data_IF_669056126644
#
_entry.id   IF_669056126644
#
_cell.length_a   1.000
_cell.length_b   1.000
_cell.length_c   1.000
_cell.angle_alpha   90.00
_cell.angle_beta   90.00
_cell.angle_gamma   90.00
#
_symmetry.space_group_name_H-M   'P 1'
#
loop_
_entity.id
_entity.type
_entity.pdbx_description
1 polymer ?
#
# COMPACT_ATOMS: atom_id res chain seq x y z
N UNK A 1 -19.48 -0.07 5.17
CA UNK A 1 -18.24 -0.67 4.57
C UNK A 1 -16.89 -0.24 5.44
N UNK A 2 -16.48 0.52 5.90
CA UNK A 2 -15.72 1.24 7.18
C UNK A 2 -16.28 1.20 7.82
N UNK A 3 -15.24 0.64 8.90
CA UNK A 3 -15.70 0.80 10.63
C UNK A 3 -14.46 1.88 11.34
N UNK A 4 -14.60 3.49 11.45
CA UNK A 4 -14.09 3.72 12.17
C UNK A 4 -13.16 3.15 13.62
N UNK A 5 -11.72 3.41 13.81
CA UNK A 5 -11.35 3.71 14.88
C UNK A 5 -10.47 4.97 15.65
N UNK A 6 -10.59 5.25 16.77
CA UNK A 6 -10.50 6.74 17.32
C UNK A 6 -9.58 6.22 18.60
N UNK A 7 -8.03 6.76 18.02
CA UNK A 7 -7.37 6.82 19.15
C UNK A 7 -7.67 7.94 20.59
N UNK A 8 -6.67 7.68 21.86
CA UNK A 8 -6.91 8.73 22.52
C UNK A 8 -6.30 10.21 22.29
N UNK A 9 -5.62 10.14 21.27
CA UNK A 9 -4.66 11.26 20.89
C UNK A 9 -5.74 12.15 19.71
N UNK A 10 -7.05 11.77 19.79
CA UNK A 10 -7.92 12.36 18.75
C UNK A 10 -7.47 11.54 16.87
N UNK A 11 -6.42 11.10 16.64
CA UNK A 11 -6.26 10.17 15.43
C UNK A 11 -7.31 9.36 15.20
N UNK A 12 -7.42 8.51 14.40
CA UNK A 12 -8.06 7.78 13.46
C UNK A 12 -7.78 6.99 12.19
N UNK A 13 -7.87 5.59 12.32
CA UNK A 13 -8.12 4.97 11.32
C UNK A 13 -9.25 4.13 10.85
N UNK A 14 -9.43 3.81 9.38
CA UNK A 14 -10.69 3.30 8.62
C UNK A 14 -10.29 2.06 8.15
N UNK A 15 -10.91 1.22 9.22
CA UNK A 15 -11.21 -0.52 9.05
C UNK A 15 -11.97 -1.14 7.91
N UNK A 16 -11.38 -1.63 6.92
CA UNK A 16 -12.85 -2.15 5.89
C UNK A 16 -13.19 -3.54 6.75
N UNK A 17 -14.75 -3.70 6.94
CA UNK A 17 -14.92 -4.69 7.44
C UNK A 17 -16.08 -5.52 6.66
N UNK A 18 -16.04 -4.76 5.50
CA UNK A 18 -17.58 -5.31 4.24
C UNK A 18 -16.45 -6.36 3.50
N UNK A 19 -16.99 -7.50 3.05
CA UNK A 19 -16.41 -8.56 2.75
C UNK A 19 -16.50 -8.88 1.20
N UNK A 20 -17.74 -8.26 1.34
CA UNK A 20 -17.94 -8.29 -0.61
C UNK A 20 -16.86 -7.06 -1.08
N UNK A 21 -16.72 -5.55 -0.31
CA UNK A 21 -15.40 -5.12 -0.99
C UNK A 21 -14.56 -5.51 -1.07
N UNK A 22 -14.14 -5.97 -0.18
CA UNK A 22 -12.52 -6.83 0.47
C UNK A 22 -12.64 -7.54 -0.80
N UNK A 23 -13.43 -8.71 -1.10
CA UNK A 23 -13.41 -9.81 -2.36
C UNK A 23 -13.32 -9.33 -4.12
N UNK A 24 -13.68 -7.82 -3.75
CA UNK A 24 -14.16 -7.07 -4.93
C UNK A 24 -12.52 -6.79 -5.02
N UNK A 25 -11.64 -5.82 -4.29
CA UNK A 25 -10.71 -4.88 -4.45
C UNK A 25 -9.67 -5.75 -4.36
N UNK A 26 -9.51 -7.41 -3.49
CA UNK A 26 -8.83 -8.24 -3.86
C UNK A 26 -8.41 -8.94 -5.33
N UNK A 27 -9.81 -9.12 -6.11
CA UNK A 27 -9.50 -9.52 -7.36
C UNK A 27 -9.20 -8.71 -8.16
N UNK A 28 -9.55 -7.59 -8.15
CA UNK A 28 -9.14 -6.28 -9.27
C UNK A 28 -7.25 -6.27 -9.16
N UNK A 29 -7.03 -6.45 -7.83
CA UNK A 29 -5.39 -6.58 -7.10
C UNK A 29 -4.48 -7.75 -8.00
N UNK A 30 -5.13 -8.29 -7.69
CA UNK A 30 -4.66 -10.27 -8.60
C UNK A 30 -4.54 -9.79 -9.86
N UNK A 31 -5.49 -9.00 -10.63
CA UNK A 31 -5.66 -8.98 -11.95
C UNK A 31 -4.29 -7.87 -12.38
N UNK A 32 -4.76 -6.77 -12.30
CA UNK A 32 -3.73 -6.23 -12.22
C UNK A 32 -2.31 -6.27 -11.78
N UNK A 33 -1.87 -6.93 -10.40
CA UNK A 33 -0.43 -7.36 -10.04
C UNK A 33 -0.13 -8.57 -11.08
N UNK A 34 -0.32 -9.32 -11.54
CA UNK A 34 -0.45 -10.38 -12.49
C UNK A 34 0.23 -9.98 -14.06
N UNK A 35 -0.68 -8.99 -14.65
CA UNK A 35 -0.04 -8.10 -15.80
C UNK A 35 1.06 -7.26 -15.51
N UNK A 36 1.13 -6.38 -14.08
CA UNK A 36 2.75 -6.22 -13.83
C UNK A 36 3.85 -7.49 -14.02
N UNK A 37 3.80 -7.67 -13.32
CA UNK A 37 4.89 -8.96 -13.46
C UNK A 37 6.03 -8.69 -13.58
N UNK A 38 5.49 -9.17 -15.19
CA UNK A 38 6.41 -9.55 -16.31
C UNK A 38 7.60 -7.65 -16.97
N UNK A 39 6.46 -6.85 -16.31
CA UNK A 39 7.64 -5.95 -16.93
C UNK A 39 8.06 -4.45 -15.51
N UNK A 40 7.62 -5.34 -14.57
CA UNK A 40 8.48 -4.86 -12.76
C UNK A 40 9.92 -5.32 -12.63
N UNK A 41 10.58 -4.15 -12.91
CA UNK A 41 12.56 -4.36 -12.94
C UNK A 41 12.47 -3.84 -11.25
N UNK A 42 13.42 -4.76 -10.98
CA UNK A 42 13.85 -4.96 -9.22
C UNK A 42 15.13 -3.61 -9.34
N UNK A 43 14.73 -2.72 -8.40
CA UNK A 43 15.87 -1.31 -8.79
C UNK A 43 16.19 -1.66 -7.36
N UNK A 44 15.94 -1.88 -6.11
CA UNK A 44 16.51 -1.91 -4.81
C UNK A 44 17.09 -3.18 -4.28
N UNK A 45 15.59 -4.14 -4.50
CA UNK A 45 16.31 -5.82 -3.99
C UNK A 45 16.28 -6.49 -5.01
N UNK A 46 16.33 -7.89 -5.25
CA UNK A 46 16.38 -8.75 -6.02
C UNK A 46 15.57 -9.52 -5.44
N UNK A 47 14.18 -9.33 -5.73
CA UNK A 47 13.10 -10.28 -5.75
C UNK A 47 12.72 -11.58 -6.62
N UNK A 48 12.15 -12.56 -5.51
CA UNK A 48 11.54 -13.60 -6.42
C UNK A 48 9.95 -13.50 -7.25
N UNK A 49 9.67 -14.09 -8.72
CA UNK A 49 9.04 -13.45 -8.91
C UNK A 49 7.52 -13.57 -7.86
N UNK A 50 7.69 -14.61 -7.16
CA UNK A 50 5.96 -14.70 -5.87
C UNK A 50 6.07 -13.33 -5.08
N UNK A 51 7.29 -13.43 -4.36
CA UNK A 51 7.54 -12.23 -3.45
C UNK A 51 7.04 -10.74 -4.68
N UNK A 52 7.76 -10.42 -5.59
CA UNK A 52 7.12 -9.70 -6.36
C UNK A 52 5.87 -9.41 -6.80
N UNK A 53 5.56 -10.36 -6.93
CA UNK A 53 3.51 -10.18 -7.47
C UNK A 53 2.71 -10.22 -6.08
N UNK A 54 3.44 -10.39 -4.87
CA UNK A 54 2.83 -10.04 -3.75
C UNK A 54 2.75 -8.96 -3.63
N UNK A 55 4.29 -8.32 -3.35
CA UNK A 55 4.23 -6.70 -3.39
C UNK A 55 3.44 -5.65 -4.22
N UNK A 56 3.26 -6.12 -5.49
CA UNK A 56 2.46 -5.59 -6.94
C UNK A 56 0.72 -5.77 -6.07
N UNK A 57 0.82 -6.52 -5.81
CA UNK A 57 -1.13 -7.09 -5.30
C UNK A 57 -1.21 -6.49 -4.04
N UNK A 58 -0.25 -6.19 -2.89
CA UNK A 58 -0.50 -5.13 -1.71
C UNK A 58 -0.89 -3.28 -1.96
N UNK A 59 0.40 -3.51 -2.67
CA UNK A 59 -0.01 -1.80 -3.97
C UNK A 59 -0.94 -1.58 -4.28
N UNK A 60 -1.68 -2.57 -5.44
CA UNK A 60 -2.90 -2.62 -6.09
C UNK A 60 -4.34 -2.52 -5.50
N UNK A 61 -3.93 -3.60 -4.17
CA UNK A 61 -4.88 -3.65 -3.63
C UNK A 61 -5.20 -2.74 -1.99
N UNK A 62 -4.35 -1.85 -1.55
CA UNK A 62 -4.59 -0.79 -0.94
C UNK A 62 -5.03 0.66 -1.71
N UNK A 63 -4.34 0.55 -2.96
CA UNK A 63 -5.78 1.38 -4.07
C UNK A 63 -6.95 1.11 -4.02
N UNK A 64 -7.35 0.61 -4.38
CA UNK A 64 -8.42 -0.53 -4.02
C UNK A 64 -9.48 -0.07 -3.17
N UNK A 65 -8.41 -0.04 -1.87
CA UNK A 65 -9.44 0.10 -0.55
C UNK A 65 -9.32 1.40 -0.33
N UNK A 66 -8.24 2.22 -0.90
CA UNK A 66 -8.29 3.73 -0.93
C UNK A 66 -9.41 4.25 -1.26
N UNK A 67 -9.42 3.85 -2.98
CA UNK A 67 -10.89 4.38 -3.76
C UNK A 67 -12.09 4.18 -2.92
N UNK A 68 -12.28 2.46 -2.59
CA UNK A 68 -13.34 2.15 -2.40
C UNK A 68 -13.86 3.15 -1.28
N UNK A 69 -13.07 3.26 0.06
CA UNK A 69 -13.21 4.68 1.14
C UNK A 69 -13.88 6.00 0.77
N UNK A 70 -12.96 5.91 -0.51
CA UNK A 70 -12.85 7.95 -0.70
C UNK A 70 -14.83 7.96 -1.48
N UNK A 71 -15.33 6.39 -2.30
CA UNK A 71 -16.45 6.70 -3.31
C UNK A 71 -17.41 6.28 -2.28
N UNK A 72 -17.07 5.57 -1.03
CA UNK A 72 -18.23 5.24 0.19
C UNK A 72 -18.73 6.39 0.76
N UNK A 73 -17.69 7.44 1.01
CA UNK A 73 -17.97 8.66 1.77
C UNK A 73 -18.60 9.89 1.28
N UNK A 74 -18.15 9.81 -0.27
CA UNK A 74 -18.62 10.82 -0.64
C UNK A 74 -18.99 10.25 -2.66
N UNK A 75 -20.02 9.68 -2.66
CA UNK A 75 -20.34 8.78 -4.07
C UNK A 75 -20.10 9.82 -5.23
N UNK A 76 -20.33 11.04 -5.53
CA UNK A 76 -19.75 12.34 -6.13
C UNK A 76 -18.50 12.81 -6.60
N UNK A 77 -17.37 11.83 -5.76
CA UNK A 77 -16.13 12.64 -6.45
C UNK A 77 -15.59 11.54 -7.42
N UNK A 78 -15.58 11.97 -8.35
CA UNK A 78 -14.84 11.73 -9.39
C UNK A 78 -13.65 10.68 -9.42
N UNK A 79 -12.99 9.49 -9.49
CA UNK A 79 -11.69 9.24 -9.35
C UNK A 79 -11.18 8.48 -10.52
N UNK A 80 -10.28 8.97 -11.19
CA UNK A 80 -9.55 8.30 -12.58
C UNK A 80 -8.81 7.45 -11.46
N UNK A 81 -8.34 6.07 -11.87
CA UNK A 81 -7.39 5.49 -11.85
C UNK A 81 -6.33 4.99 -12.85
N UNK A 82 -5.32 5.12 -12.74
CA UNK A 82 -4.23 5.22 -13.82
C UNK A 82 -4.10 3.95 -14.83
N UNK A 83 -4.13 2.91 -14.00
CA UNK A 83 -4.77 1.63 -14.74
C UNK A 83 -5.79 1.29 -15.72
N UNK A 84 -6.60 2.16 -15.71
CA UNK A 84 -7.89 1.86 -16.16
C UNK A 84 -7.51 2.82 -17.27
N UNK A 85 -6.92 4.20 -17.66
CA UNK A 85 -6.35 4.64 -18.63
C UNK A 85 -5.19 4.64 -19.20
N UNK A 86 -4.26 4.18 -18.99
CA UNK A 86 -3.11 3.79 -19.37
C UNK A 86 -3.34 2.72 -21.13
N UNK A 87 -2.53 2.89 -22.23
CA UNK A 87 -3.00 2.22 -22.77
C UNK A 87 -1.37 1.44 -23.35
N UNK A 88 -0.29 1.06 -22.54
CA UNK A 88 0.83 0.65 -23.06
C UNK A 88 0.93 -0.54 -22.51
N UNK A 89 -0.23 -1.18 -21.79
CA UNK A 89 -0.41 -2.42 -21.09
C UNK A 89 1.24 -2.91 -20.20
N UNK A 90 0.91 -2.36 -19.67
CA UNK A 90 2.05 -2.07 -18.38
C UNK A 90 3.14 -1.87 -18.21
N UNK A 91 3.60 -1.70 -19.60
CA UNK A 91 5.20 -2.00 -19.92
C UNK A 91 5.63 -0.59 -18.89
N UNK A 92 5.37 0.95 -19.03
CA UNK A 92 5.56 1.86 -18.33
C UNK A 92 5.23 1.62 -16.68
N UNK A 93 6.04 2.45 -15.88
CA UNK A 93 5.56 2.71 -14.84
C UNK A 93 4.04 3.87 -14.31
N UNK A 94 3.70 3.43 -13.26
CA UNK A 94 2.39 3.89 -13.32
C UNK A 94 3.20 6.19 -13.15
N UNK A 95 2.13 6.72 -13.52
CA UNK A 95 2.22 7.87 -13.32
C UNK A 95 1.62 8.26 -11.80
N UNK A 96 0.51 7.76 -11.63
CA UNK A 96 -0.44 8.37 -10.18
C UNK A 96 -1.19 6.89 -9.89
N UNK A 97 -1.59 6.87 -8.97
CA UNK A 97 -2.47 5.47 -8.35
C UNK A 97 -3.44 5.87 -8.74
N UNK A 98 -4.18 7.02 -8.08
CA UNK A 98 -6.05 7.75 -8.27
C UNK A 98 -5.52 9.27 -8.64
N UNK A 99 -6.20 10.18 -9.05
CA UNK A 99 -6.47 11.40 -9.38
C UNK A 99 -7.73 11.75 -9.38
N UNK A 100 -8.32 13.04 -8.36
CA UNK A 100 -9.36 13.74 -8.31
C UNK A 100 -9.00 15.05 -8.76
N UNK A 101 -9.78 15.51 -10.18
CA UNK A 101 -9.65 17.10 -10.48
C UNK A 101 -8.26 16.75 -10.90
N UNK A 102 -7.23 17.46 -10.55
CA UNK A 102 -6.07 17.67 -10.56
C UNK A 102 -4.79 17.15 -9.78
N UNK A 103 -5.56 16.82 -8.81
CA UNK A 103 -4.48 16.03 -7.76
C UNK A 103 -4.71 14.71 -7.63
N UNK A 104 -3.04 14.28 -7.81
CA UNK A 104 -2.70 13.28 -7.96
C UNK A 104 -2.22 12.57 -6.30
N UNK A 105 -3.08 11.18 -6.19
CA UNK A 105 -3.15 10.56 -5.05
C UNK A 105 -1.82 9.32 -5.23
N UNK A 106 -1.08 9.18 -3.96
CA UNK A 106 0.09 7.75 -4.17
C UNK A 106 -0.99 7.36 -2.93
N UNK A 107 -0.78 5.55 -2.96
CA UNK A 107 -1.34 4.98 -1.90
C UNK A 107 0.17 3.91 -1.28
N UNK A 108 0.49 4.42 -0.22
CA UNK A 108 1.52 3.57 0.27
C UNK A 108 0.70 2.40 1.22
N UNK A 109 1.47 1.25 1.25
CA UNK A 109 0.74 0.10 2.07
C UNK A 109 2.02 -0.76 2.51
N UNK A 110 1.63 -1.14 3.74
CA UNK A 110 2.55 -1.99 4.59
C UNK A 110 1.65 -3.19 5.07
N UNK A 111 2.73 -3.91 4.83
CA UNK A 111 2.18 -5.53 5.77
C UNK A 111 3.12 -5.44 7.25
N UNK A 112 1.97 -5.15 7.96
CA UNK A 112 2.63 -5.39 9.87
C UNK A 112 3.13 -6.88 10.21
N UNK A 113 4.58 -6.73 10.86
CA UNK A 113 5.15 -7.94 11.46
C UNK A 113 5.62 -7.97 12.49
N UNK A 114 5.33 -6.94 13.41
CA UNK A 114 5.55 -6.75 14.74
C UNK A 114 4.76 -6.65 15.37
N UNK A 115 3.64 -6.21 15.76
CA UNK A 115 2.50 -6.03 16.33
C UNK A 115 1.28 -5.85 16.05
N UNK A 116 0.40 -6.43 16.73
CA UNK A 116 -1.06 -6.38 16.23
C UNK A 116 -1.58 -5.18 16.85
N UNK A 117 -1.18 -4.83 17.85
CA UNK A 117 -1.42 -3.46 18.86
C UNK A 117 -1.70 -2.35 18.19
N UNK A 118 -3.09 -2.11 17.30
CA UNK A 118 -3.61 -0.84 16.91
C UNK A 118 -2.47 0.73 17.99
N UNK A 119 -2.83 0.69 18.94
CA UNK A 119 -2.01 2.16 19.65
C UNK A 119 -0.65 2.08 19.12
N UNK A 120 0.28 0.76 19.22
CA UNK A 120 1.43 1.09 18.98
C UNK A 120 1.97 1.18 17.96
N UNK A 121 1.05 0.57 16.58
CA UNK A 121 1.23 0.94 15.13
C UNK A 121 0.67 2.71 14.92
N UNK A 122 0.00 3.33 15.43
CA UNK A 122 -0.22 4.53 15.67
C UNK A 122 0.88 5.10 15.67
N UNK A 123 1.61 5.04 16.72
CA UNK A 123 2.72 6.22 17.64
C UNK A 123 4.25 5.49 17.13
N UNK A 124 4.37 4.29 16.28
CA UNK A 124 5.47 3.55 16.16
C UNK A 124 5.55 3.87 14.65
N UNK A 125 4.60 3.30 14.04
CA UNK A 125 5.01 3.48 12.58
C UNK A 125 4.68 4.47 11.83
N UNK A 126 5.01 5.25 10.60
CA UNK A 126 5.86 6.34 9.61
C UNK A 126 4.98 6.12 8.77
N UNK A 127 4.35 7.25 7.79
CA UNK A 127 4.29 6.93 6.68
C UNK A 127 5.60 7.42 5.68
N UNK A 128 6.35 6.43 5.21
CA UNK A 128 7.82 6.80 4.12
C UNK A 128 7.20 6.84 2.63
N UNK A 129 8.03 8.58 2.06
CA UNK A 129 8.27 8.97 1.24
C UNK A 129 9.73 9.05 0.45
N UNK A 130 9.77 8.28 -0.65
CA UNK A 130 10.91 8.21 -1.12
C UNK A 130 11.05 9.53 -1.66
N UNK A 131 12.58 10.34 -1.25
CA UNK A 131 12.81 11.54 -1.81
C UNK A 131 13.67 11.43 -2.72
N UNK A 132 14.03 12.37 -4.12
CA UNK A 132 15.00 12.09 -5.02
C UNK A 132 14.70 10.87 -5.85
N UNK A 133 13.47 9.66 -5.90
CA UNK A 133 13.07 8.51 -6.66
C UNK A 133 13.40 9.04 -8.17
N UNK A 134 13.68 9.09 -9.01
CA UNK A 134 13.16 9.27 -10.52
C UNK A 134 11.95 8.48 -10.44
N UNK A 135 11.93 7.33 -9.87
CA UNK A 135 10.93 6.47 -10.02
C UNK A 135 9.55 6.95 -9.39
N UNK A 136 9.39 7.97 -8.30
CA UNK A 136 8.16 7.87 -7.77
C UNK A 136 7.27 9.27 -8.24
N UNK A 137 6.02 8.82 -8.09
CA UNK A 137 4.95 10.21 -8.58
C UNK A 137 5.10 11.17 -7.82
N UNK A 138 4.94 12.27 -8.09
CA UNK A 138 4.83 13.56 -7.56
C UNK A 138 3.91 13.79 -7.03
N UNK A 139 2.74 12.73 -6.76
CA UNK A 139 1.43 12.96 -6.51
C UNK A 139 1.44 13.61 -5.38
N UNK A 140 0.17 14.58 -5.05
CA UNK A 140 0.25 15.40 -4.07
C UNK A 140 -0.09 14.87 -2.86
N UNK A 141 -0.84 14.21 -2.79
CA UNK A 141 -1.21 13.24 -1.45
C UNK A 141 -0.92 12.07 -1.67
N UNK A 142 -0.85 11.41 0.15
CA UNK A 142 -0.15 10.17 0.32
C UNK A 142 -1.21 9.28 1.43
N UNK A 143 -1.30 8.63 1.02
CA UNK A 143 -2.23 7.67 1.84
C UNK A 143 -1.71 6.25 2.43
N UNK A 144 -1.54 5.84 3.49
CA UNK A 144 -1.22 4.56 4.02
C UNK A 144 -2.37 3.89 4.59
N UNK A 145 -1.66 3.21 4.26
CA UNK A 145 -2.82 1.68 4.12
C UNK A 145 -1.77 0.13 5.13
N UNK A 146 -2.50 -0.05 6.37
CA UNK A 146 -1.63 -1.23 6.71
C UNK A 146 -2.52 -2.12 6.92
N UNK A 147 -1.74 -3.71 6.39
CA UNK A 147 -2.39 -4.92 6.36
C UNK A 147 -1.69 -5.33 7.70
N UNK A 148 -3.11 -6.35 8.53
CA UNK A 148 -2.43 -6.51 10.05
C UNK A 148 -2.99 -7.95 9.74
N UNK A 149 -2.27 -9.08 10.16
CA UNK A 149 -2.67 -10.27 10.02
C UNK A 149 -2.92 -10.67 11.51
N UNK A 150 -4.19 -11.74 11.42
CA UNK A 150 -4.63 -11.68 12.75
C UNK A 150 -3.88 -13.05 13.29
N UNK A 151 -3.26 -13.90 12.54
CA UNK A 151 -2.11 -14.96 13.06
C UNK A 151 -0.57 -13.96 12.91
N UNK A 152 0.60 -13.42 13.43
CA UNK A 152 1.11 -13.16 12.82
C UNK A 152 2.16 -14.13 12.63
N UNK A 153 2.71 -14.88 13.78
CA UNK A 153 3.25 -15.63 13.43
C UNK A 153 3.02 -16.93 12.44
N UNK A 154 2.71 -17.58 12.33
CA UNK A 154 1.82 -18.07 11.18
C UNK A 154 2.05 -17.59 9.61
N UNK A 155 1.68 -15.77 9.53
CA UNK A 155 2.17 -15.06 8.42
C UNK A 155 3.54 -15.03 8.45
N UNK A 156 4.53 -14.66 8.94
CA UNK A 156 5.81 -14.91 8.96
C UNK A 156 6.90 -16.30 8.78
N UNK A 157 6.33 -17.54 9.39
CA UNK A 157 6.86 -18.58 9.07
C UNK A 157 6.56 -18.75 7.33
N UNK A 158 5.47 -17.96 6.99
CA UNK A 158 4.88 -18.67 5.66
C UNK A 158 5.84 -17.53 4.50
N UNK A 159 5.68 -16.23 5.04
CA UNK A 159 6.66 -15.74 4.39
C UNK A 159 8.66 -15.76 4.23
N UNK A 160 9.15 -16.57 5.38
CA UNK A 160 9.97 -17.28 5.17
C UNK A 160 10.20 -18.33 4.13
N UNK A 161 9.56 -19.45 4.12
CA UNK A 161 9.42 -20.82 3.84
C UNK A 161 9.23 -19.80 2.08
N UNK A 162 8.40 -19.29 1.85
CA UNK A 162 8.92 -18.77 0.58
C UNK A 162 10.03 -18.24 -0.37
N UNK A 163 10.92 -17.42 0.71
CA UNK A 163 11.93 -16.80 0.07
C UNK A 163 12.89 -18.01 -0.36
N UNK A 164 12.57 -19.15 0.08
CA UNK A 164 13.19 -19.94 -0.19
C UNK A 164 13.33 -21.10 -1.43
N UNK A 165 11.99 -20.51 -1.39
CA UNK A 165 11.49 -22.19 -2.46
C UNK A 165 10.83 -21.66 -4.20
N UNK A 166 11.31 -20.29 -5.04
CA UNK A 166 11.08 -20.40 -6.80
C UNK A 166 12.10 -19.33 -6.82
N UNK A 167 12.39 -20.00 -8.33
CA UNK A 167 13.53 -19.27 -9.29
C UNK A 167 12.42 -18.62 -10.28
N UNK A 168 11.06 -19.08 -10.40
CA UNK A 168 9.99 -18.85 -11.39
C UNK A 168 8.93 -18.51 -10.72
N UNK A 169 7.85 -17.92 -11.03
CA UNK A 169 6.56 -17.79 -10.61
C UNK A 169 5.89 -18.88 -10.81
N UNK A 170 5.00 -19.22 -9.57
CA UNK A 170 4.32 -20.38 -9.42
C UNK A 170 3.09 -19.88 -8.62
N UNK A 171 2.19 -20.01 -9.65
CA UNK A 171 0.80 -19.78 -9.70
C UNK A 171 -0.32 -20.58 -8.41
N UNK A 172 -0.03 -21.59 -8.12
CA UNK A 172 -0.66 -22.25 -7.20
C UNK A 172 -0.18 -21.75 -5.65
N UNK A 173 1.18 -21.58 -5.45
CA UNK A 173 1.68 -21.13 -4.16
C UNK A 173 1.23 -19.47 -4.07
N UNK A 174 1.15 -18.54 -5.78
CA UNK A 174 -0.02 -17.44 -4.84
C UNK A 174 -1.44 -17.54 -5.11
N UNK A 175 -1.86 -18.63 -5.33
CA UNK A 175 -3.42 -18.69 -4.87
C UNK A 175 -3.38 -19.21 -3.51
N UNK A 176 -2.10 -19.69 -2.98
CA UNK A 176 -2.61 -20.04 -1.59
C UNK A 176 -2.21 -19.45 -0.46
N UNK A 177 -1.45 -18.14 -1.08
CA UNK A 177 -1.27 -16.71 -0.03
C UNK A 177 -2.47 -15.67 -0.10
N UNK A 178 -3.05 -15.64 -1.47
CA UNK A 178 -4.06 -15.00 -1.87
C UNK A 178 -5.46 -15.09 -0.60
N UNK A 179 -5.69 -16.38 0.03
CA UNK A 179 -6.65 -17.19 0.76
C UNK A 179 -5.79 -16.79 2.03
N UNK A 180 -5.04 -15.98 2.53
CA UNK A 180 -4.84 -15.58 4.10
C UNK A 180 -4.54 -14.61 4.07
N UNK A 181 -5.11 -13.46 2.50
CA UNK A 181 -5.54 -11.93 2.75
C UNK A 181 -7.23 -12.02 2.68
N UNK A 182 -7.64 -13.23 2.71
CA UNK A 182 -9.22 -12.84 2.95
C UNK A 182 -9.58 -12.19 4.71
N UNK A 183 -10.56 -11.30 4.62
CA UNK A 183 -10.42 -10.86 6.01
C UNK A 183 -10.94 -11.63 6.89
N UNK A 184 -10.75 -13.09 6.81
CA UNK A 184 -11.25 -13.75 8.11
C UNK A 184 -9.31 -14.09 8.61
N UNK A 185 -8.43 -13.79 7.80
CA UNK A 185 -7.11 -13.87 8.64
C UNK A 185 -6.24 -12.65 8.61
N UNK A 186 -6.98 -11.59 7.69
CA UNK A 186 -6.17 -9.74 7.98
C UNK A 186 -7.25 -9.05 8.38
N UNK A 187 -6.81 -8.17 8.77
CA UNK A 187 -7.53 -6.62 9.08
C UNK A 187 -6.59 -5.97 8.19
N UNK A 188 -6.99 -5.02 8.14
CA UNK A 188 -7.05 -4.23 6.97
C UNK A 188 -7.69 -2.00 7.25
N UNK A 189 -6.46 -1.68 7.42
CA UNK A 189 -6.67 -0.15 7.90
C UNK A 189 -5.98 1.04 7.19
N UNK A 190 -6.67 1.91 6.75
CA UNK A 190 -6.42 3.40 5.95
C UNK A 190 -5.94 3.74 7.53
N UNK A 191 -4.55 4.47 7.56
CA UNK A 191 -4.22 4.67 8.63
C UNK A 191 -3.97 6.56 8.95
N UNK A 192 -4.34 6.98 7.80
CA UNK A 192 -3.96 8.75 7.60
C UNK A 192 -3.56 9.10 6.11
N UNK A 193 -3.43 10.33 5.56
CA UNK A 193 -2.53 10.73 4.78
C UNK A 193 -1.22 12.10 5.13
N UNK A 194 -0.85 12.15 4.11
CA UNK A 194 0.06 13.62 3.98
C UNK A 194 -0.39 14.45 2.80
N UNK A 195 -0.02 15.65 2.79
CA UNK A 195 0.43 16.37 1.40
C UNK A 195 2.13 15.75 1.35
N UNK A 196 2.59 15.62 0.31
CA UNK A 196 3.89 15.77 -0.18
C UNK A 196 4.42 17.24 -0.16
N UNK A 197 4.01 17.16 0.85
CA UNK A 197 5.47 18.53 1.35
C UNK A 197 6.89 18.26 1.27
N UNK A 198 7.43 18.30 -0.04
CA UNK A 198 9.08 17.97 0.25
C UNK A 198 9.81 18.52 1.46
N UNK A 199 9.08 19.24 2.36
CA UNK A 199 9.95 19.21 3.70
C UNK A 199 9.33 18.78 4.73
N UNK A 200 9.48 17.87 4.62
CA UNK A 200 8.99 17.13 6.34
C UNK A 200 10.56 17.16 6.57
N UNK A 201 10.34 17.15 8.24
CA UNK A 201 11.82 17.66 9.00
C UNK A 201 12.78 16.35 8.89
N UNK A 202 12.18 15.03 9.34
CA UNK A 202 12.97 13.86 9.17
C UNK A 202 13.36 13.16 7.93
N UNK A 203 14.60 13.35 7.63
CA UNK A 203 14.71 12.06 6.68
C UNK A 203 15.85 11.49 6.94
N UNK A 204 15.92 9.95 6.14
CA UNK A 204 16.82 8.99 6.89
C UNK A 204 17.65 8.45 5.37
N UNK A 205 18.70 8.05 5.48
CA UNK A 205 19.23 7.88 4.45
C UNK A 205 19.22 5.96 4.20
N UNK A 206 19.10 5.52 3.25
CA UNK A 206 19.19 3.78 3.51
C UNK A 206 20.38 3.63 1.56
N UNK A 207 21.60 2.82 2.57
CA UNK A 207 22.39 2.18 1.03
C UNK A 207 21.66 0.51 1.14
N UNK A 208 22.24 0.03 -0.06
CA UNK A 208 21.70 -1.54 -0.14
C UNK A 208 23.20 -1.79 -1.03
N UNK A 209 24.20 -2.38 -0.18
CA UNK A 209 25.70 -2.44 -0.91
C UNK A 209 25.62 -3.78 -1.71
N UNK A 210 24.54 -4.42 -0.96
CA UNK A 210 24.38 -6.12 -1.75
C UNK A 210 24.02 -6.21 -3.13
N UNK A 211 22.98 -4.92 -3.71
CA UNK A 211 22.82 -4.51 -4.91
C UNK A 211 23.11 -4.13 -5.71
N UNK A 212 24.11 -2.89 -5.41
CA UNK A 212 24.78 -2.18 -6.10
C UNK A 212 23.91 -0.96 -6.27
N UNK A 213 22.86 -1.23 -5.32
CA UNK A 213 21.39 0.18 -5.42
C UNK A 213 22.18 1.46 -5.46
N UNK A 214 21.85 2.80 -5.51
CA UNK A 214 22.24 4.08 -4.96
C UNK A 214 21.71 3.96 -3.88
N UNK A 215 22.34 5.16 -3.05
CA UNK A 215 21.77 6.02 -1.78
C UNK A 215 20.33 6.16 -2.09
N UNK A 216 19.37 6.31 -1.20
CA UNK A 216 17.85 6.71 -1.38
C UNK A 216 18.03 7.27 -0.06
N UNK A 217 17.48 8.13 -0.10
CA UNK A 217 16.93 9.20 0.85
C UNK A 217 15.19 9.54 0.85
N UNK A 218 14.89 9.26 1.98
CA UNK A 218 13.45 9.11 2.75
C UNK A 218 13.46 10.03 3.07
N UNK A 219 11.47 10.54 3.61
CA UNK A 219 11.17 11.39 4.50
C UNK A 219 10.12 10.18 5.13
N UNK A 220 9.87 10.41 6.50
CA UNK A 220 9.23 10.07 7.28
C UNK A 220 8.18 10.96 8.20
N UNK A 221 6.90 10.72 8.10
CA UNK A 221 5.80 11.43 9.22
C UNK A 221 5.60 10.40 9.80
N UNK A 222 5.47 9.97 11.31
CA UNK A 222 4.92 9.42 11.73
C UNK A 222 3.14 9.30 11.56
N UNK A 223 2.21 8.24 11.78
CA UNK A 223 1.35 8.32 11.78
C UNK A 223 0.22 9.13 12.59
N UNK A 224 0.83 9.37 14.12
CA UNK A 224 -0.14 10.11 14.73
C UNK A 224 -0.18 11.13 14.73
N UNK A 225 0.90 11.75 13.90
CA UNK A 225 1.00 13.43 13.15
C UNK A 225 0.59 12.82 11.58
N UNK A 226 -0.22 12.50 11.07
CA UNK A 226 -0.76 12.17 9.60
C UNK A 226 -2.30 12.95 9.80
N UNK A 227 -2.57 13.54 8.92
CA UNK A 227 -4.01 13.81 8.71
C UNK A 227 -4.98 12.20 8.56
N UNK A 228 -5.89 12.86 9.66
CA UNK A 228 -7.05 11.79 9.53
C UNK A 228 -7.60 11.22 8.11
N UNK A 229 -7.60 9.81 7.83
CA UNK A 229 -8.85 9.59 6.42
C UNK A 229 -10.04 10.36 6.27
N UNK A 230 -10.89 10.69 6.94
CA UNK A 230 -11.76 11.43 6.61
C UNK A 230 -11.71 12.59 6.55
N UNK A 231 -10.38 13.59 7.01
CA UNK A 231 -10.44 15.17 6.39
C UNK A 231 -9.47 15.12 5.09
N UNK A 232 -9.03 14.29 4.44
CA UNK A 232 -9.21 14.76 3.39
C UNK A 232 -10.38 14.95 2.18
N UNK A 233 -11.49 14.54 2.60
CA UNK A 233 -12.65 14.61 1.34
C UNK A 233 -13.36 15.87 2.37
N UNK A 234 -12.71 16.50 3.04
CA UNK A 234 -13.12 18.11 3.37
C UNK A 234 -12.36 19.02 2.39
N UNK A 235 -11.81 18.47 1.25
CA UNK A 235 -10.83 19.03 0.21
C UNK A 235 -12.24 18.89 -1.22
N UNK A 236 -12.52 18.10 -1.19
CA UNK A 236 -13.73 18.17 -2.65
C UNK A 236 -15.13 18.24 -1.83
#
# INVERSE_FOLDING_TARGET
MFKKIVFQDGHQFEKLVDISVHKICLELARNTSLKKLNNTIDTWQTRHPNAKVLDLLFGDYAKNVVKQYILFKNANIKIIEYDQIRSDNFVNRDLFDLKIGEDEIEVKSSLEKYTRDLPTINTKRNIIVNRHSSHVSEARYIFQVFYIPKDLKSFIAMEEINAEKSRRFNKDLFEEHLKMFSLDHMDVYICGWIINDKKAKDSFGVSNSKTGAQYRSYASMPIDKSQNPETFLSLY
#
